data_IF_681806424565
#
_entry.id   IF_681806424565
#
_cell.length_a   1.000
_cell.length_b   1.000
_cell.length_c   1.000
_cell.angle_alpha   90.00
_cell.angle_beta   90.00
_cell.angle_gamma   90.00
#
_symmetry.space_group_name_H-M   'P 1'
#
loop_
_entity.id
_entity.type
_entity.pdbx_description
1 polymer ?
#
# COMPACT_ATOMS: atom_id res chain seq x y z
N UNK A 1 31.58 39.61 -24.13
CA UNK A 1 31.25 38.18 -23.46
C UNK A 1 31.15 37.75 -22.66
N UNK A 2 32.04 37.71 -21.07
CA UNK A 2 32.60 37.15 -20.07
C UNK A 2 30.63 37.82 -19.19
N UNK A 3 30.72 39.22 -19.66
CA UNK A 3 29.28 39.22 -18.71
C UNK A 3 27.48 38.83 -19.31
N UNK A 4 28.14 38.55 -20.30
CA UNK A 4 26.72 38.06 -20.68
C UNK A 4 26.64 36.20 -20.35
N UNK A 5 27.98 35.22 -20.84
CA UNK A 5 27.91 34.22 -20.20
C UNK A 5 27.72 34.05 -18.71
N UNK A 6 28.25 35.17 -17.50
CA UNK A 6 27.52 35.28 -16.72
C UNK A 6 26.48 35.44 -15.81
N UNK A 7 25.79 36.38 -17.12
CA UNK A 7 24.19 36.33 -16.83
C UNK A 7 23.27 34.84 -17.43
N UNK A 8 23.82 34.56 -18.19
CA UNK A 8 22.97 33.38 -18.93
C UNK A 8 23.23 31.83 -17.76
N UNK A 9 24.72 31.82 -17.42
CA UNK A 9 24.85 31.28 -16.03
C UNK A 9 24.21 31.53 -14.97
N UNK A 10 23.30 32.51 -13.99
CA UNK A 10 23.08 33.15 -13.66
C UNK A 10 21.61 32.66 -13.45
N UNK A 11 21.00 33.09 -14.96
CA UNK A 11 19.63 32.58 -15.39
C UNK A 11 19.23 30.65 -15.29
N UNK A 12 20.37 30.11 -15.23
CA UNK A 12 20.26 28.65 -15.71
C UNK A 12 20.38 28.19 -14.23
N UNK A 13 21.22 28.64 -13.16
CA UNK A 13 21.12 28.23 -11.61
C UNK A 13 19.97 28.57 -11.36
N UNK A 14 19.10 30.17 -11.62
CA UNK A 14 17.73 30.32 -10.90
C UNK A 14 16.93 29.17 -11.28
N UNK A 15 17.10 28.81 -12.97
CA UNK A 15 16.05 27.67 -13.47
C UNK A 15 16.17 26.78 -12.76
N UNK A 16 17.09 26.28 -12.73
CA UNK A 16 17.22 24.81 -12.44
C UNK A 16 17.25 24.69 -10.52
N UNK A 17 17.42 25.77 -9.59
CA UNK A 17 17.27 25.97 -8.99
C UNK A 17 15.55 25.86 -8.39
N UNK A 18 14.14 26.59 -9.12
CA UNK A 18 13.38 26.51 -9.20
C UNK A 18 12.71 25.43 -9.47
N UNK A 19 13.08 24.52 -10.58
CA UNK A 19 12.63 22.83 -11.07
C UNK A 19 13.01 22.02 -9.79
N UNK A 20 14.33 22.11 -9.05
CA UNK A 20 14.57 21.20 -8.06
C UNK A 20 13.50 21.74 -6.79
N UNK A 21 13.41 22.93 -6.64
CA UNK A 21 12.37 23.29 -5.38
C UNK A 21 10.83 22.62 -5.60
N UNK A 22 10.81 22.86 -7.12
CA UNK A 22 9.36 22.41 -7.56
C UNK A 22 9.02 21.14 -7.30
N UNK A 23 9.91 20.49 -7.76
CA UNK A 23 9.90 18.65 -8.09
C UNK A 23 10.14 17.78 -6.82
N UNK A 24 11.11 18.63 -6.18
CA UNK A 24 11.19 17.85 -4.58
C UNK A 24 11.14 18.26 -3.66
N UNK A 25 10.39 19.07 -3.96
CA UNK A 25 10.32 20.01 -2.28
C UNK A 25 8.59 21.25 -2.12
N UNK A 26 8.51 21.37 -3.24
CA UNK A 26 7.46 22.20 -2.89
C UNK A 26 5.92 21.26 -2.88
N UNK A 27 4.78 21.67 -2.67
CA UNK A 27 3.77 20.90 -2.18
C UNK A 27 3.59 19.77 -1.29
N UNK A 28 4.15 19.43 -0.74
CA UNK A 28 4.34 18.28 -0.59
C UNK A 28 4.30 18.49 1.26
N UNK A 29 3.54 19.35 1.99
CA UNK A 29 3.29 19.14 3.08
C UNK A 29 2.15 18.86 3.61
N UNK A 30 1.53 17.88 4.60
CA UNK A 30 0.02 17.84 4.45
C UNK A 30 -0.88 19.19 4.61
N UNK A 31 -2.29 18.82 4.30
CA UNK A 31 -3.31 20.31 5.01
C UNK A 31 -2.84 20.56 6.34
N UNK A 32 -3.37 21.49 6.94
CA UNK A 32 -3.71 22.16 8.40
C UNK A 32 -4.24 21.22 8.82
N UNK A 33 -5.53 21.17 8.45
CA UNK A 33 -6.74 20.53 9.45
C UNK A 33 -6.96 19.59 8.37
N UNK A 34 -7.47 18.23 8.48
CA UNK A 34 -8.31 17.18 7.29
C UNK A 34 -10.02 17.75 8.05
N UNK A 35 -10.85 17.49 6.79
CA UNK A 35 -11.71 17.64 7.07
C UNK A 35 -11.83 15.95 7.44
N UNK A 36 -13.20 15.84 8.10
CA UNK A 36 -13.63 14.58 9.40
C UNK A 36 -13.28 13.07 8.36
N UNK A 37 -12.14 12.88 7.88
CA UNK A 37 -12.40 12.01 6.55
C UNK A 37 -12.46 10.78 6.80
N UNK A 38 -12.09 9.97 8.33
CA UNK A 38 -11.74 8.84 8.98
C UNK A 38 -12.10 8.46 10.52
N UNK A 39 -13.38 8.12 10.43
CA UNK A 39 -14.40 7.57 11.76
C UNK A 39 -13.91 6.44 12.30
N UNK A 40 -12.97 6.20 13.06
CA UNK A 40 -12.34 5.19 13.37
C UNK A 40 -13.54 4.29 14.94
N UNK A 41 -14.26 5.42 14.94
CA UNK A 41 -15.65 4.72 15.86
C UNK A 41 -16.67 3.56 15.04
N UNK A 42 -16.64 4.49 13.77
CA UNK A 42 -17.63 3.69 12.69
C UNK A 42 -17.16 1.86 12.49
N UNK A 43 -15.73 2.12 12.06
CA UNK A 43 -15.18 1.10 12.21
C UNK A 43 -15.00 -0.28 13.10
N UNK A 44 -14.82 0.32 14.56
CA UNK A 44 -14.92 -0.51 15.54
C UNK A 44 -16.30 -1.19 15.76
N UNK A 45 -17.46 -0.44 15.33
CA UNK A 45 -18.89 -0.83 15.59
C UNK A 45 -19.29 -1.89 14.53
N UNK A 46 -18.47 -1.56 13.40
CA UNK A 46 -18.67 -2.40 12.25
C UNK A 46 -17.89 -3.51 12.17
N UNK A 47 -16.37 -3.72 12.96
CA UNK A 47 -15.53 -4.77 13.34
C UNK A 47 -16.29 -5.47 14.20
N UNK A 48 -17.26 -5.35 15.57
CA UNK A 48 -17.66 -5.76 16.81
C UNK A 48 -18.01 -7.11 15.88
N UNK A 49 -18.03 -8.03 17.02
CA UNK A 49 -18.31 -9.63 17.11
C UNK A 49 -18.17 -9.75 18.33
N UNK A 50 -18.77 -11.51 18.54
CA UNK A 50 -18.03 -12.34 19.63
C UNK A 50 -16.76 -12.50 19.35
N UNK A 51 -15.97 -12.24 20.39
CA UNK A 51 -14.53 -12.52 20.53
C UNK A 51 -14.10 -13.68 19.42
N UNK A 52 -14.52 -14.90 19.77
CA UNK A 52 -14.03 -15.96 19.49
C UNK A 52 -14.46 -16.37 18.31
N UNK A 53 -15.11 -15.34 17.28
CA UNK A 53 -15.18 -15.00 15.87
C UNK A 53 -13.95 -13.93 14.91
N UNK A 54 -13.40 -13.66 16.06
CA UNK A 54 -12.54 -12.41 14.99
C UNK A 54 -11.16 -13.18 14.90
N UNK A 55 -10.99 -12.50 14.01
CA UNK A 55 -9.26 -13.01 13.57
C UNK A 55 -8.36 -13.15 15.34
N UNK A 56 -7.32 -14.40 14.90
CA UNK A 56 -6.27 -14.54 15.75
C UNK A 56 -5.08 -14.03 15.65
N UNK A 57 -5.00 -13.83 14.68
CA UNK A 57 -3.36 -12.74 13.90
C UNK A 57 -3.84 -12.46 12.82
N UNK A 58 -2.22 -11.42 12.47
CA UNK A 58 -1.97 -11.17 10.82
C UNK A 58 -0.81 -12.01 10.73
N UNK A 59 -0.51 -12.03 9.29
CA UNK A 59 0.75 -12.44 9.15
C UNK A 59 1.25 -11.71 7.35
N UNK A 60 2.30 -10.54 7.88
CA UNK A 60 2.85 -10.22 6.67
C UNK A 60 3.86 -11.20 5.55
N UNK A 61 3.60 -11.72 4.93
CA UNK A 61 4.37 -12.53 3.98
C UNK A 61 5.16 -11.32 3.17
N UNK A 62 6.32 -11.37 3.48
CA UNK A 62 7.25 -10.44 2.76
C UNK A 62 7.63 -11.38 1.22
N UNK A 63 7.13 -11.13 0.11
CA UNK A 63 7.64 -11.50 -1.16
C UNK A 63 9.09 -11.50 -1.57
N UNK A 64 9.32 -9.93 -1.60
CA UNK A 64 10.76 -9.61 -1.58
C UNK A 64 10.84 -8.40 -1.46
N UNK A 65 12.45 -7.90 -1.10
CA UNK A 65 12.25 -6.56 -0.68
C UNK A 65 13.58 -5.32 -1.66
N UNK A 66 13.42 -4.33 -1.90
CA UNK A 66 14.51 -3.58 -2.65
C UNK A 66 14.84 -2.27 -1.30
N UNK A 67 15.73 -1.40 -2.09
CA UNK A 67 16.02 -0.17 -1.75
C UNK A 67 15.99 0.51 -2.46
N UNK A 68 15.02 1.85 -2.14
CA UNK A 68 14.99 3.44 -3.07
C UNK A 68 15.36 4.11 -2.11
N UNK A 69 15.80 5.83 -3.24
CA UNK A 69 15.92 6.65 -2.70
C UNK A 69 15.17 7.15 -1.74
N UNK A 70 15.00 7.21 -0.42
CA UNK A 70 13.85 7.91 0.68
C UNK A 70 13.57 9.48 0.13
N UNK A 71 13.91 10.15 -0.89
CA UNK A 71 13.47 11.01 -0.84
C UNK A 71 12.06 10.84 -2.23
N UNK A 72 12.12 9.75 -2.78
CA UNK A 72 11.15 9.14 -3.45
C UNK A 72 9.87 8.79 -2.62
N UNK A 73 10.08 8.53 -1.51
CA UNK A 73 9.39 8.57 -0.29
C UNK A 73 8.48 9.76 0.45
N UNK A 74 9.30 10.78 0.64
CA UNK A 74 9.31 11.54 1.76
C UNK A 74 10.12 12.16 1.14
N UNK A 75 9.19 14.27 0.81
CA UNK A 75 9.77 15.20 0.15
C UNK A 75 11.03 15.80 0.89
N UNK A 76 12.01 15.78 0.50
CA UNK A 76 13.39 16.80 1.06
C UNK A 76 13.81 15.65 2.11
N UNK A 77 13.37 14.00 1.95
CA UNK A 77 14.67 13.43 2.93
C UNK A 77 15.90 13.13 2.02
N UNK A 78 16.96 13.48 1.63
CA UNK A 78 18.26 13.31 0.88
C UNK A 78 19.35 12.27 1.82
N UNK A 79 20.41 11.62 0.60
CA UNK A 79 21.28 11.11 1.37
C UNK A 79 20.92 9.62 2.20
N UNK A 80 19.67 8.98 2.04
CA UNK A 80 19.09 8.11 2.64
C UNK A 80 18.63 6.98 1.65
N UNK A 81 18.55 6.08 2.21
CA UNK A 81 17.61 4.97 1.48
C UNK A 81 16.45 4.55 2.47
N UNK A 82 15.60 4.10 2.14
CA UNK A 82 14.20 3.45 2.89
C UNK A 82 14.27 2.10 2.14
N UNK A 83 14.03 1.54 2.77
CA UNK A 83 14.13 -0.71 2.43
C UNK A 83 12.85 -0.59 2.33
N UNK A 84 12.78 -1.30 1.27
CA UNK A 84 11.07 -1.14 1.28
C UNK A 84 10.41 -2.94 0.79
N UNK A 85 9.34 -3.14 1.25
CA UNK A 85 8.73 -4.71 1.12
C UNK A 85 7.90 -4.98 0.05
N UNK A 86 7.83 -5.84 -1.01
CA UNK A 86 6.71 -6.58 -1.68
C UNK A 86 6.25 -7.75 -1.13
N UNK A 87 4.90 -7.43 -0.14
CA UNK A 87 4.42 -8.38 0.25
C UNK A 87 2.46 -8.49 0.63
N UNK A 88 2.14 -9.52 1.23
CA UNK A 88 0.99 -9.95 1.19
C UNK A 88 0.89 -10.08 2.52
N UNK A 89 -0.75 -9.91 3.15
CA UNK A 89 -0.67 -9.98 4.51
C UNK A 89 -2.23 -11.27 4.87
N UNK A 90 -2.03 -12.11 5.56
CA UNK A 90 -3.06 -13.48 5.79
C UNK A 90 -3.73 -12.58 7.16
N UNK A 91 -5.29 -12.49 6.67
CA UNK A 91 -5.61 -12.70 8.10
C UNK A 91 -5.71 -13.99 8.65
N UNK A 92 -5.48 -14.59 10.18
CA UNK A 92 -5.68 -15.69 10.15
C UNK A 92 -6.98 -15.84 11.45
N UNK A 93 -7.86 -16.85 11.16
CA UNK A 93 -8.88 -16.93 11.95
C UNK A 93 -8.91 -18.60 12.60
N UNK A 94 -9.55 -19.44 13.47
CA UNK A 94 -9.46 -20.48 14.23
C UNK A 94 -9.77 -21.17 12.87
N UNK A 95 -10.99 -21.16 12.08
CA UNK A 95 -11.42 -22.30 11.53
C UNK A 95 -10.77 -21.67 9.37
N UNK A 96 -10.28 -20.45 9.18
CA UNK A 96 -10.26 -19.60 7.99
C UNK A 96 -9.15 -18.79 7.90
N UNK A 97 -9.13 -18.28 6.78
CA UNK A 97 -8.28 -16.91 6.26
C UNK A 97 -8.81 -16.22 5.33
N UNK A 98 -8.28 -15.01 5.33
CA UNK A 98 -8.45 -13.98 4.43
C UNK A 98 -6.94 -13.66 3.90
N UNK A 99 -6.69 -13.08 2.57
CA UNK A 99 -4.98 -12.63 2.12
C UNK A 99 -5.57 -11.38 1.66
N UNK A 100 -4.69 -10.31 2.24
CA UNK A 100 -4.82 -9.05 1.45
C UNK A 100 -3.40 -8.17 0.86
N UNK A 101 -3.73 -8.58 -0.25
CA UNK A 101 -2.57 -8.03 -1.62
C UNK A 101 -2.43 -9.34 -2.29
N UNK A 102 -1.72 -8.66 -3.67
CA UNK A 102 -1.55 -9.42 -4.42
C UNK A 102 0.14 -9.67 -4.92
N UNK A 103 0.53 -8.93 -4.16
CA UNK A 103 2.13 -8.52 -4.24
C UNK A 103 2.56 -8.72 -5.91
N UNK A 104 3.76 -8.90 -5.45
CA UNK A 104 4.51 -8.81 -6.92
C UNK A 104 5.26 -10.09 -7.89
N UNK A 105 4.90 -10.32 -8.81
CA UNK A 105 5.65 -11.40 -9.04
C UNK A 105 7.50 -11.42 -8.97
N UNK A 106 7.81 -12.51 -10.05
CA UNK A 106 9.55 -12.33 -10.08
C UNK A 106 9.87 -11.25 -11.12
N UNK A 107 9.02 -11.59 -12.36
CA UNK A 107 9.56 -10.90 -13.40
C UNK A 107 9.35 -9.46 -13.21
N UNK A 108 8.49 -8.81 -12.84
CA UNK A 108 8.17 -7.51 -12.27
C UNK A 108 8.86 -7.15 -11.37
N UNK A 109 9.48 -8.01 -10.21
CA UNK A 109 10.32 -7.34 -9.18
C UNK A 109 12.09 -7.10 -9.68
N UNK A 110 12.27 -8.08 -10.90
CA UNK A 110 13.48 -7.90 -11.73
C UNK A 110 13.38 -6.76 -12.14
N UNK A 111 12.44 -6.53 -12.58
CA UNK A 111 12.43 -4.67 -13.94
C UNK A 111 11.66 -3.90 -12.89
N UNK A 112 11.57 -4.04 -11.73
CA UNK A 112 11.32 -2.88 -10.60
C UNK A 112 12.64 -2.53 -9.70
N UNK A 113 13.65 -3.51 -9.73
CA UNK A 113 14.73 -3.72 -9.10
C UNK A 113 16.35 -2.41 -9.31
N UNK A 114 15.70 -1.78 -8.15
CA UNK A 114 16.64 -0.26 -8.10
C UNK A 114 17.91 -0.71 -7.30
N UNK A 115 18.30 -1.73 -6.37
CA UNK A 115 19.61 -1.57 -5.68
C UNK A 115 19.68 -3.57 -6.04
N UNK A 116 21.23 -3.68 -6.31
CA UNK A 116 21.75 -5.13 -6.61
C UNK A 116 22.32 -5.73 -5.19
N UNK A 117 21.85 -4.87 -4.44
CA UNK A 117 22.73 -5.44 -3.10
C UNK A 117 21.78 -5.41 -2.49
N UNK A 118 20.89 -4.42 -1.83
CA UNK A 118 19.76 -4.99 -1.21
C UNK A 118 18.29 -5.72 -1.87
N UNK A 119 17.93 -6.23 -2.96
CA UNK A 119 17.18 -6.66 -3.84
C UNK A 119 17.28 -7.98 -3.16
N UNK A 120 15.67 -8.78 -3.18
CA UNK A 120 15.64 -10.30 -2.96
C UNK A 120 14.50 -10.65 -3.10
N UNK A 121 14.13 -11.89 -3.70
CA UNK A 121 12.66 -12.23 -4.22
C UNK A 121 12.20 -13.91 -3.81
N UNK A 122 11.47 -14.28 -3.07
CA UNK A 122 11.59 -15.48 -2.74
C UNK A 122 10.02 -16.00 -3.31
N UNK A 123 11.02 -17.17 -4.12
CA UNK A 123 10.10 -18.16 -5.11
C UNK A 123 9.06 -19.13 -4.32
N UNK A 124 9.66 -19.22 -3.34
CA UNK A 124 8.77 -20.14 -1.93
C UNK A 124 7.16 -19.77 -1.38
N UNK A 125 8.31 -18.24 -1.02
CA UNK A 125 7.29 -17.35 -0.24
C UNK A 125 6.42 -17.01 -1.14
N UNK A 126 6.34 -16.87 -2.49
CA UNK A 126 5.69 -16.32 -3.81
C UNK A 126 4.56 -17.66 -3.94
N UNK A 127 5.09 -19.05 -4.17
CA UNK A 127 4.56 -20.07 -4.97
C UNK A 127 3.07 -20.30 -3.42
N UNK A 128 3.90 -20.31 -2.27
CA UNK A 128 2.86 -20.61 -0.85
C UNK A 128 1.46 -19.59 -1.09
N UNK A 129 2.22 -18.36 -1.27
CA UNK A 129 1.15 -17.48 -1.81
C UNK A 129 -0.17 -17.46 -2.34
N UNK A 130 0.25 -17.93 -4.01
CA UNK A 130 -0.37 -18.31 -4.61
C UNK A 130 -1.25 -19.68 -4.59
N UNK A 131 -0.89 -20.87 -3.86
CA UNK A 131 -1.44 -21.41 -3.45
C UNK A 131 -2.36 -21.22 -1.81
N UNK A 132 -2.20 -20.27 -1.20
CA UNK A 132 -2.75 -19.94 0.01
C UNK A 132 -4.26 -18.87 -0.52
N UNK A 133 -3.92 -17.93 -1.72
CA UNK A 133 -5.27 -17.06 -2.13
C UNK A 133 -6.03 -18.43 -2.87
N UNK A 134 -5.54 -19.49 -3.01
CA UNK A 134 -7.00 -20.56 -3.87
C UNK A 134 -8.06 -21.21 -2.69
N UNK A 135 -7.36 -21.01 -1.39
CA UNK A 135 -7.70 -21.78 0.11
C UNK A 135 -8.28 -20.84 0.86
N UNK A 136 -8.00 -19.20 0.65
CA UNK A 136 -8.74 -18.51 1.29
C UNK A 136 -10.29 -18.37 1.30
N UNK A 137 -10.64 -17.91 2.03
CA UNK A 137 -12.37 -17.06 2.41
C UNK A 137 -12.35 -16.23 1.24
N UNK A 138 -11.85 -14.86 1.19
CA UNK A 138 -11.53 -14.24 0.52
C UNK A 138 -9.78 -13.82 0.63
N UNK A 139 -9.86 -13.37 -0.48
CA UNK A 139 -8.95 -12.12 -1.24
C UNK A 139 -9.01 -11.05 -1.95
N UNK A 140 -8.64 -10.01 -0.99
CA UNK A 140 -8.51 -8.68 -1.00
C UNK A 140 -7.09 -7.86 -1.76
N UNK A 141 -7.45 -6.47 -1.90
CA UNK A 141 -6.26 -6.06 -2.61
C UNK A 141 -6.12 -4.43 -2.03
N UNK A 142 -5.52 -3.66 -1.63
CA UNK A 142 -5.50 -2.50 -0.67
C UNK A 142 -5.52 -1.46 -2.00
N UNK A 143 -5.43 -1.55 -3.18
CA UNK A 143 -5.06 -0.90 -4.41
C UNK A 143 -4.61 -1.45 -5.93
N UNK A 144 -4.93 -1.04 -6.97
CA UNK A 144 -4.49 -1.83 -8.29
C UNK A 144 -3.03 -0.94 -8.74
N UNK A 145 -1.85 -0.96 -7.89
CA UNK A 145 -0.57 -0.69 -8.64
C UNK A 145 -0.18 -2.64 -8.72
N UNK A 146 0.78 -2.59 -9.89
CA UNK A 146 1.59 -3.74 -10.24
C UNK A 146 2.38 -4.72 -9.02
N UNK A 147 2.47 -4.05 -8.43
CA UNK A 147 3.06 -4.68 -6.85
C UNK A 147 2.58 -5.21 -5.57
N UNK A 148 0.86 -4.59 -5.89
CA UNK A 148 0.29 -5.61 -5.24
C UNK A 148 -0.92 -6.30 -5.99
N UNK A 149 -0.93 -5.95 -7.35
CA UNK A 149 -1.81 -7.08 -7.73
C UNK A 149 -1.68 -8.10 -9.31
N UNK A 150 -0.46 -8.45 -8.98
CA UNK A 150 0.12 -9.07 -10.16
C UNK A 150 -0.09 -10.86 -9.68
N UNK A 151 0.13 -11.18 -8.67
CA UNK A 151 -0.40 -12.54 -8.24
C UNK A 151 -2.21 -12.63 -8.35
N UNK A 152 -2.84 -11.56 -8.26
CA UNK A 152 -4.06 -11.77 -8.92
C UNK A 152 -4.01 -12.06 -10.37
N UNK A 153 -3.74 -11.04 -11.09
CA UNK A 153 -3.91 -10.72 -12.73
C UNK A 153 -3.11 -11.92 -13.50
N UNK A 154 -2.34 -12.33 -13.26
CA UNK A 154 -1.07 -13.55 -13.89
C UNK A 154 -1.38 -14.96 -12.39
N UNK A 155 -2.39 -14.86 -12.15
CA UNK A 155 -2.27 -16.02 -11.62
C UNK A 155 -2.63 -17.37 -12.40
N UNK A 156 -1.98 -18.58 -12.14
CA UNK A 156 -2.19 -19.61 -12.86
C UNK A 156 -3.35 -20.59 -13.21
N UNK A 157 -4.20 -20.53 -11.83
CA UNK A 157 -5.65 -21.05 -11.41
C UNK A 157 -6.46 -19.69 -11.81
N UNK A 158 -6.54 -18.63 -12.62
CA UNK A 158 -7.63 -17.82 -12.41
C UNK A 158 -9.18 -18.17 -12.38
N UNK A 159 -9.48 -18.72 -12.98
CA UNK A 159 -10.96 -19.42 -12.74
C UNK A 159 -11.06 -19.75 -11.32
N UNK A 160 -10.10 -20.70 -10.38
CA UNK A 160 -10.27 -20.72 -8.63
C UNK A 160 -10.44 -19.52 -8.32
N UNK A 161 -8.99 -18.99 -8.38
CA UNK A 161 -9.08 -17.87 -7.98
C UNK A 161 -10.16 -16.87 -7.48
N UNK A 162 -10.78 -16.62 -8.94
CA UNK A 162 -12.60 -15.60 -9.37
C UNK A 162 -13.19 -16.26 -8.36
N UNK A 163 -13.46 -17.32 -7.93
CA UNK A 163 -14.52 -17.36 -6.66
C UNK A 163 -14.37 -16.78 -5.69
N UNK A 164 -12.98 -16.16 -4.95
CA UNK A 164 -12.45 -15.88 -3.66
C UNK A 164 -12.42 -14.42 -4.03
N UNK A 165 -12.18 -14.13 -5.14
CA UNK A 165 -11.82 -12.38 -4.94
C UNK A 165 -12.88 -11.45 -4.43
N UNK A 166 -12.66 -10.26 -3.77
CA UNK A 166 -13.59 -9.63 -3.36
C UNK A 166 -13.41 -7.93 -3.72
N UNK A 167 -13.40 -7.50 -4.18
CA UNK A 167 -13.05 -5.81 -5.60
C UNK A 167 -13.75 -5.11 -5.44
N UNK A 168 -13.53 -3.75 -5.98
CA UNK A 168 -14.15 -2.63 -6.07
C UNK A 168 -13.74 -2.62 -7.49
N UNK A 169 -14.76 -1.58 -8.23
CA UNK A 169 -14.85 -1.52 -9.76
C UNK A 169 -13.94 -0.58 -10.48
N UNK A 170 -12.65 -0.08 -9.71
CA UNK A 170 -11.71 0.34 -10.28
C UNK A 170 -10.37 -1.27 -10.30
N UNK A 171 -10.83 -1.37 -9.14
CA UNK A 171 -9.43 -2.63 -9.03
C UNK A 171 -9.70 -3.51 -10.35
N UNK A 172 -11.36 -4.02 -10.47
CA UNK A 172 -11.42 -5.09 -11.38
C UNK A 172 -11.24 -4.59 -12.83
N UNK A 173 -11.31 -3.09 -13.00
CA UNK A 173 -10.88 -2.16 -14.53
C UNK A 173 -9.25 -2.12 -14.37
N UNK A 174 -8.66 -2.23 -13.23
CA UNK A 174 -7.08 -2.23 -13.67
C UNK A 174 -6.79 -3.38 -14.08
N UNK A 175 -7.38 -4.75 -13.91
CA UNK A 175 -6.65 -6.06 -13.92
C UNK A 175 -6.02 -6.10 -15.64
N UNK A 176 -6.93 -5.85 -16.46
CA UNK A 176 -6.26 -5.91 -18.06
C UNK A 176 -5.06 -5.38 -18.28
N UNK A 177 -4.23 -4.29 -17.41
CA UNK A 177 -3.37 -3.73 -17.54
C UNK A 177 -1.76 -4.57 -16.82
N UNK A 178 -2.71 -5.51 -16.44
CA UNK A 178 -1.30 -6.03 -15.65
C UNK A 178 -1.29 -7.84 -15.79
N UNK A 179 -2.24 -8.26 -16.77
CA UNK A 179 -1.86 -9.13 -17.46
C UNK A 179 -0.71 -9.39 -18.00
N UNK A 180 -0.49 -10.74 -18.71
CA UNK A 180 0.98 -11.17 -19.26
C UNK A 180 -0.23 -11.48 -20.48
N UNK A 181 -0.29 -10.83 -21.40
CA UNK A 181 -1.01 -11.27 -22.64
C UNK A 181 -2.73 -10.55 -22.33
N UNK A 182 -3.52 -11.48 -22.43
CA UNK A 182 -4.73 -11.39 -23.16
C UNK A 182 -5.27 -12.05 -21.17
N UNK A 183 -5.87 -11.10 -20.69
CA UNK A 183 -6.75 -11.71 -19.26
C UNK A 183 -7.49 -12.67 -19.19
N UNK A 184 -7.25 -13.58 -18.21
CA UNK A 184 -7.90 -14.21 -18.22
C UNK A 184 -10.03 -14.28 -18.49
N UNK A 185 -10.62 -15.12 -19.10
CA UNK A 185 -11.82 -14.76 -19.11
C UNK A 185 -13.11 -15.10 -17.38
N UNK A 186 -12.21 -15.40 -16.99
CA UNK A 186 -12.58 -15.61 -15.25
C UNK A 186 -12.90 -14.47 -14.48
N UNK A 187 -11.24 -13.74 -14.76
CA UNK A 187 -11.02 -12.41 -14.36
C UNK A 187 -11.37 -11.47 -14.87
N UNK A 188 -12.04 -11.44 -16.07
CA UNK A 188 -12.53 -10.54 -17.04
C UNK A 188 -13.72 -10.10 -16.67
N UNK A 189 -14.67 -11.18 -16.21
CA UNK A 189 -15.85 -11.54 -16.32
C UNK A 189 -16.40 -11.02 -14.74
N UNK A 190 -15.52 -10.59 -13.87
CA UNK A 190 -15.54 -10.30 -12.06
C UNK A 190 -16.46 -9.50 -12.05
N UNK A 191 -17.80 -8.75 -11.34
CA UNK A 191 -18.87 -8.27 -10.66
C UNK A 191 -17.97 -7.91 -9.82
N UNK A 192 -18.25 -6.50 -9.26
CA UNK A 192 -17.48 -5.83 -8.32
C UNK A 192 -18.50 -6.64 -7.01
N UNK A 193 -17.44 -6.95 -6.05
CA UNK A 193 -18.44 -7.39 -4.38
C UNK A 193 -17.88 -6.17 -3.13
N UNK A 194 -17.15 -5.27 -3.31
CA UNK A 194 -17.33 -4.45 -2.41
C UNK A 194 -17.92 -3.18 -2.97
N UNK A 195 -19.01 -2.60 -2.31
CA UNK A 195 -19.99 -0.93 -2.57
C UNK A 195 -19.05 0.15 -2.96
N UNK A 196 -17.57 0.13 -2.39
CA UNK A 196 -17.31 1.60 -2.31
C UNK A 196 -17.76 2.18 -1.18
N UNK A 197 -18.52 1.87 0.03
CA UNK A 197 -18.58 2.21 1.11
C UNK A 197 -17.93 1.57 2.38
N UNK A 198 -17.49 1.99 3.29
CA UNK A 198 -16.76 1.75 4.89
C UNK A 198 -17.85 -0.03 5.34
N UNK A 199 -17.66 -1.17 4.68
CA UNK A 199 -17.92 -2.05 4.94
C UNK A 199 -17.41 -3.08 5.61
N UNK A 200 -18.06 -4.05 6.53
CA UNK A 200 -17.42 -5.42 7.07
C UNK A 200 -17.47 -6.38 6.29
N UNK A 201 -16.19 -6.74 5.83
CA UNK A 201 -15.92 -8.12 4.90
C UNK A 201 -16.07 -9.67 5.44
N UNK A 202 -15.73 -9.60 7.31
CA UNK A 202 -15.83 -10.76 7.76
C UNK A 202 -15.66 -10.01 9.52
N UNK A 203 -16.46 -10.93 10.30
CA UNK A 203 -15.93 -10.48 11.88
C UNK A 203 -14.92 -9.99 12.02
N UNK A 204 -14.18 -8.75 12.41
CA UNK A 204 -13.39 -7.66 13.09
C UNK A 204 -12.65 -7.52 11.94
N UNK A 205 -13.03 -7.78 10.60
CA UNK A 205 -12.27 -6.67 9.38
C UNK A 205 -13.20 -5.80 8.85
N UNK A 206 -12.84 -4.52 8.38
CA UNK A 206 -13.61 -3.83 7.94
C UNK A 206 -12.63 -3.05 6.42
N UNK A 207 -13.41 -2.69 5.36
CA UNK A 207 -12.79 -2.33 4.36
C UNK A 207 -13.11 -1.11 4.27
N UNK A 208 -12.06 0.14 4.44
CA UNK A 208 -12.46 1.36 4.51
C UNK A 208 -12.04 2.20 3.00
N UNK A 209 -12.60 3.01 2.27
CA UNK A 209 -12.08 3.48 1.13
C UNK A 209 -11.30 4.89 0.88
N UNK A 210 -10.35 4.45 0.58
CA UNK A 210 -9.54 5.31 0.69
C UNK A 210 -8.53 6.10 -0.48
N UNK A 211 -9.32 6.39 -1.70
CA UNK A 211 -9.07 6.73 -2.99
C UNK A 211 -8.24 7.78 -2.92
N UNK A 212 -7.08 7.92 -3.59
CA UNK A 212 -6.06 9.26 -3.88
C UNK A 212 -5.11 8.72 -4.19
N UNK A 213 -4.16 7.20 -3.92
CA UNK A 213 -3.17 6.96 -4.56
C UNK A 213 -3.58 6.18 -6.24
N UNK A 214 -4.60 5.73 -6.02
CA UNK A 214 -5.61 5.11 -6.79
C UNK A 214 -7.01 5.38 -6.75
N UNK A 215 -7.81 5.45 -7.68
CA UNK A 215 -9.29 5.37 -7.91
C UNK A 215 -9.73 3.86 -6.80
N UNK A 216 -9.18 2.33 -6.76
CA UNK A 216 -9.90 1.85 -5.96
C UNK A 216 -8.88 1.32 -4.83
N UNK A 217 -8.06 2.61 -4.28
CA UNK A 217 -7.49 2.23 -2.71
C UNK A 217 -8.28 2.06 -1.82
N UNK A 218 -7.89 1.10 -0.51
CA UNK A 218 -8.76 0.61 -0.01
C UNK A 218 -7.67 1.12 1.78
N UNK A 219 -8.33 1.22 2.46
CA UNK A 219 -7.75 0.79 3.73
C UNK A 219 -8.03 -0.54 4.41
N UNK A 220 -7.42 -1.49 5.32
CA UNK A 220 -8.12 -1.99 6.00
C UNK A 220 -8.07 -2.02 7.44
N UNK A 221 -9.07 -1.81 8.39
CA UNK A 221 -9.14 -1.99 9.83
C UNK A 221 -9.53 -3.46 10.11
N UNK A 222 -8.55 -4.05 10.58
CA UNK A 222 -8.43 -5.20 12.01
C UNK A 222 -8.59 -5.20 13.27
N UNK A 223 -9.61 -5.70 13.91
CA UNK A 223 -9.92 -5.77 15.62
C UNK A 223 -9.50 -7.83 15.61
N UNK A 224 -8.22 -7.76 16.88
CA UNK A 224 -8.00 -9.12 16.81
C UNK A 224 -8.81 -9.50 18.28
N UNK A 225 -8.57 -10.85 18.27
CA UNK A 225 -9.47 -11.67 19.69
C UNK A 225 -8.34 -11.08 20.68
N UNK A 226 -7.31 -10.72 20.66
CA UNK A 226 -6.42 -10.59 21.73
C UNK A 226 -6.60 -8.84 22.47
N UNK A 227 -7.43 -8.06 21.52
CA UNK A 227 -7.84 -6.75 21.79
C UNK A 227 -6.68 -5.85 20.86
N UNK A 228 -5.95 -6.89 20.02
CA UNK A 228 -5.10 -5.41 19.38
C UNK A 228 -5.79 -4.93 17.93
N UNK A 229 -5.80 -3.23 17.64
CA UNK A 229 -6.53 -3.30 16.64
C UNK A 229 -4.76 -3.01 15.31
N UNK A 230 -5.04 -2.86 14.20
CA UNK A 230 -4.19 -3.10 13.24
C UNK A 230 -4.95 -2.45 12.19
N UNK A 231 -4.57 -1.37 11.69
CA UNK A 231 -4.77 -0.72 10.18
C UNK A 231 -3.74 -0.34 8.92
N UNK A 232 -3.78 -1.21 8.08
CA UNK A 232 -2.99 -1.65 7.00
C UNK A 232 -3.83 -0.26 6.03
N UNK A 233 -2.70 0.86 5.83
CA UNK A 233 -2.87 1.60 4.54
C UNK A 233 -2.59 1.81 3.41
N UNK A 234 -1.87 0.53 3.00
CA UNK A 234 -1.77 0.53 1.60
C UNK A 234 -0.47 1.22 1.21
N UNK A 235 -0.33 2.09 0.33
CA UNK A 235 0.50 3.16 -0.17
C UNK A 235 -0.20 4.47 -0.07
N UNK A 236 -0.90 4.87 0.41
CA UNK A 236 -1.23 6.01 1.28
C UNK A 236 0.12 6.84 1.35
N UNK A 237 1.48 6.17 2.32
CA UNK A 237 2.46 6.46 2.33
C UNK A 237 3.26 5.20 1.81
N UNK A 238 4.45 5.92 1.67
CA UNK A 238 5.49 4.37 1.91
C UNK A 238 6.06 4.09 2.75
N UNK A 239 6.30 5.35 3.94
CA UNK A 239 7.31 5.13 4.91
C UNK A 239 6.26 5.53 6.23
N UNK A 240 6.29 5.52 7.66
CA UNK A 240 5.47 6.29 8.37
C UNK A 240 5.93 7.39 8.61
N UNK A 241 7.14 7.60 8.39
CA UNK A 241 7.67 9.00 8.92
C UNK A 241 7.20 10.35 7.98
N UNK A 242 6.75 9.60 6.83
CA UNK A 242 5.52 10.60 5.91
C UNK A 242 4.48 11.28 6.79
N UNK A 243 3.82 10.22 7.76
CA UNK A 243 2.67 10.61 8.51
C UNK A 243 3.38 11.26 10.00
N UNK A 244 4.66 11.12 10.71
CA UNK A 244 4.92 11.60 11.57
C UNK A 244 5.29 13.00 11.38
N UNK A 245 6.46 13.26 9.94
CA UNK A 245 6.51 14.22 9.51
C UNK A 245 5.30 15.41 9.06
N UNK A 246 3.90 15.10 8.56
CA UNK A 246 3.24 15.44 7.96
C UNK A 246 3.43 16.29 6.24
N UNK A 247 4.25 15.29 5.61
CA UNK A 247 4.49 15.14 4.84
C UNK A 247 4.20 14.07 3.35
N UNK A 248 3.98 14.28 2.27
CA UNK A 248 3.79 13.39 1.08
C UNK A 248 4.90 12.90 0.00
N UNK A 249 5.09 12.78 -0.41
CA UNK A 249 6.15 12.23 -1.83
C UNK A 249 6.12 13.43 -2.65
N UNK A 250 7.53 13.98 -3.18
CA UNK A 250 7.62 15.11 -4.23
C UNK A 250 6.89 14.94 -5.26
N UNK A 251 6.58 15.65 -5.95
CA UNK A 251 5.77 16.24 -7.11
C UNK A 251 6.52 15.01 -8.01
N UNK A 252 7.77 15.24 -8.54
CA UNK A 252 8.84 14.38 -9.16
C UNK A 252 8.26 12.60 -9.12
N UNK A 253 8.18 11.96 -7.80
CA UNK A 253 7.25 10.95 -7.88
C UNK A 253 6.40 10.35 -8.71
N UNK A 254 5.48 11.72 -9.07
CA UNK A 254 4.11 11.56 -10.01
C UNK A 254 4.69 10.86 -11.51
N UNK A 255 5.85 11.59 -11.78
CA UNK A 255 6.59 11.48 -13.00
C UNK A 255 7.00 10.00 -13.14
N UNK A 256 7.80 9.74 -12.46
CA UNK A 256 9.05 8.48 -12.59
C UNK A 256 8.43 7.41 -11.94
N UNK A 257 6.64 7.67 -10.67
CA UNK A 257 6.09 6.51 -11.02
C UNK A 257 5.15 5.78 -11.47
N UNK A 258 4.39 7.16 -11.28
CA UNK A 258 3.02 6.88 -11.19
C UNK A 258 2.22 7.76 -12.65
N UNK A 259 2.92 8.09 -13.61
CA UNK A 259 2.39 8.27 -15.37
C UNK A 259 2.16 7.42 -16.00
N UNK A 260 1.05 7.36 -16.31
CA UNK A 260 0.07 8.36 -17.06
C UNK A 260 -1.04 8.60 -15.72
N UNK A 261 -1.02 7.57 -14.28
CA UNK A 261 -1.88 7.45 -13.50
C UNK A 261 -2.22 8.46 -12.14
N UNK A 262 -1.58 9.61 -12.14
CA UNK A 262 -1.03 10.37 -11.15
C UNK A 262 -2.05 10.10 -9.86
N UNK A 263 -1.23 10.06 -9.11
CA UNK A 263 -1.96 10.20 -7.21
C UNK A 263 -2.84 11.78 -7.56
N UNK A 264 -4.19 11.91 -6.68
CA UNK A 264 -5.03 13.03 -6.22
C UNK A 264 -3.82 13.18 -4.83
N UNK A 265 -2.81 14.03 -5.24
CA UNK A 265 -2.13 14.48 -4.10
C UNK A 265 -2.65 15.69 -2.78
N UNK A 266 -4.18 16.18 -3.28
CA UNK A 266 -4.64 16.83 -2.45
C UNK A 266 -5.61 15.71 -1.94
N UNK A 267 -6.33 14.54 -2.21
CA UNK A 267 -6.23 13.48 -0.81
C UNK A 267 -5.30 12.57 -0.48
N UNK A 268 -4.37 12.61 -0.84
CA UNK A 268 -3.08 12.12 0.03
C UNK A 268 -2.97 13.13 1.11
N UNK A 269 -2.89 14.25 1.02
CA UNK A 269 -2.56 14.92 1.93
C UNK A 269 -3.04 14.94 3.48
N UNK A 270 -4.72 15.46 2.88
CA UNK A 270 -6.05 15.28 3.49
C UNK A 270 -5.91 13.99 4.63
N UNK A 271 -5.65 12.57 3.85
CA UNK A 271 -5.21 11.40 4.46
C UNK A 271 -4.23 11.62 5.04
N UNK A 272 -2.75 11.73 4.91
CA UNK A 272 -1.90 11.69 5.72
C UNK A 272 -2.39 12.75 7.13
N UNK A 273 -2.99 13.87 6.67
CA UNK A 273 -2.94 14.33 8.11
C UNK A 273 -4.29 13.91 9.27
N UNK A 274 -5.41 13.30 8.28
CA UNK A 274 -5.94 12.37 8.92
C UNK A 274 -5.89 11.31 9.60
N UNK A 275 -5.09 10.65 8.99
CA UNK A 275 -3.90 9.51 9.76
C UNK A 275 -3.24 9.79 11.21
N UNK A 276 -2.31 10.82 10.63
CA UNK A 276 -1.71 11.35 11.79
C UNK A 276 -2.54 12.08 13.03
N UNK A 277 -3.53 12.54 13.16
CA UNK A 277 -4.50 12.95 13.99
C UNK A 277 -4.98 12.10 14.67
N UNK A 278 -5.44 11.00 13.94
CA UNK A 278 -5.95 9.47 14.06
C UNK A 278 -5.13 8.85 15.36
N UNK A 279 -3.39 8.51 14.52
CA UNK A 279 -2.99 8.06 15.68
C UNK A 279 -2.13 8.62 16.91
N UNK A 280 -2.42 10.03 16.71
CA UNK A 280 -2.42 10.90 18.19
C UNK A 280 -3.71 10.80 19.19
N UNK A 281 -4.75 10.29 18.39
CA UNK A 281 -5.67 10.14 19.57
C UNK A 281 -6.25 8.50 19.61
N UNK A 282 -5.26 7.69 19.18
CA UNK A 282 -5.29 6.35 19.40
C UNK A 282 -4.04 5.24 19.44
N UNK A 283 -3.59 5.79 20.50
CA UNK A 283 -1.89 5.08 20.41
C UNK A 283 -1.74 3.52 20.70
N UNK A 284 -2.87 2.97 20.84
CA UNK A 284 -2.87 1.97 21.00
C UNK A 284 -2.83 1.33 19.36
N UNK A 285 -3.73 1.94 18.46
CA UNK A 285 -3.43 1.52 17.11
C UNK A 285 -2.26 1.17 16.21
N UNK A 286 -1.99 0.45 15.80
CA UNK A 286 -0.59 0.12 14.90
C UNK A 286 -1.33 0.12 13.75
N UNK A 287 -0.84 1.09 12.97
CA UNK A 287 -0.76 1.20 11.67
C UNK A 287 0.49 1.12 10.32
N UNK A 288 0.28 0.34 9.64
CA UNK A 288 0.98 0.03 8.50
C UNK A 288 0.69 0.06 7.32
N UNK A 289 1.87 1.02 6.60
CA UNK A 289 2.03 1.09 5.74
C UNK A 289 2.61 -0.21 4.85
N UNK A 290 2.37 -0.07 3.58
CA UNK A 290 2.89 -1.57 2.78
C UNK A 290 4.08 -1.56 2.94
N UNK A 291 4.69 -0.46 2.59
CA UNK A 291 6.46 -0.80 1.96
C UNK A 291 7.77 -0.25 3.24
N UNK A 292 7.20 -0.01 3.64
CA UNK A 292 8.03 0.18 5.17
C UNK A 292 8.08 -0.56 5.62
N UNK A 293 10.04 -1.28 5.19
CA UNK A 293 10.14 -2.90 6.11
C UNK A 293 10.48 -2.93 7.24
N UNK A 294 11.57 -2.08 7.51
CA UNK A 294 11.35 -1.45 8.65
C UNK A 294 10.73 -1.35 9.81
N UNK A 295 9.53 -0.53 9.50
CA UNK A 295 8.41 -0.45 10.71
C UNK A 295 7.76 -1.85 10.51
N UNK A 296 7.78 -2.66 9.48
CA UNK A 296 6.69 -3.70 9.27
C UNK A 296 7.55 -4.93 10.09
N UNK A 297 8.84 -5.28 10.18
CA UNK A 297 9.73 -5.82 11.07
C UNK A 297 9.20 -5.33 12.49
N UNK A 298 9.43 -4.37 13.22
CA UNK A 298 9.04 -3.75 14.53
C UNK A 298 7.61 -4.03 14.38
N UNK A 299 6.75 -4.05 13.61
CA UNK A 299 5.67 -4.26 14.19
C UNK A 299 5.05 -5.64 14.56
N UNK A 300 6.22 -6.44 14.21
CA UNK A 300 5.97 -8.33 14.88
C UNK A 300 6.56 -8.42 16.04
N UNK A 301 6.97 -7.24 17.15
CA UNK A 301 6.55 -7.09 18.62
C UNK A 301 5.09 -7.04 18.91
N UNK A 302 4.52 -6.79 18.24
CA UNK A 302 3.01 -6.22 18.94
C UNK A 302 2.39 -7.57 18.73
N UNK A 303 1.93 -8.36 19.82
CA UNK A 303 0.64 -9.92 19.77
C UNK A 303 -0.02 -9.91 18.87
N UNK A 304 0.07 -10.83 17.97
CA UNK A 304 -0.85 -11.33 16.76
C UNK A 304 -0.63 -11.16 16.17
N UNK A 305 0.87 -9.74 15.47
CA UNK A 305 1.76 -9.66 14.23
C UNK A 305 2.57 -10.38 14.33
N UNK A 306 2.40 -11.39 13.10
CA UNK A 306 3.85 -12.14 12.53
C UNK A 306 4.44 -11.07 11.40
N UNK A 307 5.92 -11.21 11.01
CA UNK A 307 6.46 -11.05 9.95
C UNK A 307 7.45 -11.86 9.46
N UNK A 308 7.10 -13.05 8.16
CA UNK A 308 7.55 -13.46 7.19
C UNK A 308 8.26 -12.80 6.45
N UNK A 309 10.00 -13.40 6.72
CA UNK A 309 10.75 -12.49 5.90
C UNK A 309 10.73 -13.39 4.57
N UNK A 310 11.43 -12.37 3.66
CA UNK A 310 11.61 -13.23 2.27
C UNK A 310 13.12 -14.11 2.37
N UNK A 311 14.01 -13.65 3.24
CA UNK A 311 15.17 -14.00 3.13
C UNK A 311 15.14 -15.61 3.69
#
# INVERSE_FOLDING_TARGET
MVKWLLRIGGVLVLVLGILFWWLLLSGSNAVKSAPDTFDISEWRSKAAGPQDTLPTSIRIIEIGHDSAPAFAALAGRFGSNLAMSYNAVEITYPDRKLIIGGAVDRATAEEMKLSEADWAFSETAYAALLADMLTAEQVLMTHEHLDHVMAIARHPDAAALATNLVLNAPQISALPLFADGTLDPALADLAPRLSGDIEAVAPGVVIVPAAGHTPGSLMVFISLQNGEEILLIGDIVWTMDAIEELKTRPVLTQYIAFAPNYEDRQAIKEQVRALHDMMEANPDLTVLAAHDRAHLIRAASVDGIIFQSAD
#
